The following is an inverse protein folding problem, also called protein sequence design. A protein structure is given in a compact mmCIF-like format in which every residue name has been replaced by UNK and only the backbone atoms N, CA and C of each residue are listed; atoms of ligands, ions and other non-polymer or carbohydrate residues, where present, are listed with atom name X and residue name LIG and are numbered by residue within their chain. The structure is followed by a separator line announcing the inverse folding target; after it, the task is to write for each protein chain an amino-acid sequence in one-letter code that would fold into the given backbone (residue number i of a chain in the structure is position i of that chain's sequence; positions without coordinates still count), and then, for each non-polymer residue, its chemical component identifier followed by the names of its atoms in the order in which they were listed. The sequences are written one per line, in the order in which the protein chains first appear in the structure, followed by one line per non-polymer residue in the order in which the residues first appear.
data_IF_238370330671
#
_entry.id   IF_238370330671
#
_cell.length_a   1.000
_cell.length_b   1.000
_cell.length_c   1.000
_cell.angle_alpha   90.00
_cell.angle_beta   90.00
_cell.angle_gamma   90.00
#
_symmetry.space_group_name_H-M   'P 1'
#
loop_
_entity.id
_entity.type
_entity.pdbx_description
1 polymer ?
#
# COMPACT_ATOMS: atom_id res chain seq x y z
N UNK A 1 30.44 -5.91 -8.76
CA UNK A 1 28.89 -6.12 -9.79
C UNK A 1 28.48 -7.37 -9.76
N UNK A 2 29.27 -8.58 -9.87
CA UNK A 2 28.30 -10.04 -9.81
C UNK A 2 28.21 -10.34 -8.59
N UNK A 3 28.88 -10.30 -7.85
CA UNK A 3 28.29 -10.33 -6.43
C UNK A 3 27.32 -9.86 -5.30
N UNK A 4 27.18 -8.34 -5.98
CA UNK A 4 26.20 -7.62 -5.69
C UNK A 4 24.78 -7.98 -6.28
N UNK A 5 24.60 -8.01 -7.49
CA UNK A 5 23.13 -8.95 -8.57
C UNK A 5 23.01 -10.03 -7.81
N UNK A 6 24.07 -11.06 -7.57
CA UNK A 6 23.71 -12.48 -6.63
C UNK A 6 23.26 -12.54 -5.24
N UNK A 7 23.78 -11.63 -4.68
CA UNK A 7 23.26 -11.00 -3.41
C UNK A 7 21.99 -10.22 -3.30
N UNK A 8 21.43 -9.54 -4.72
CA UNK A 8 20.14 -9.24 -4.94
C UNK A 8 19.06 -9.84 -5.39
N UNK A 9 20.01 -11.41 -5.60
CA UNK A 9 18.64 -12.55 -6.61
C UNK A 9 18.64 -13.53 -5.41
N UNK A 10 19.33 -13.48 -4.50
CA UNK A 10 19.54 -14.36 -3.30
C UNK A 10 18.15 -13.87 -2.04
N UNK A 11 18.55 -12.37 -2.07
CA UNK A 11 17.46 -11.72 -0.96
C UNK A 11 15.81 -11.75 -1.62
N UNK A 12 15.82 -11.64 -3.20
CA UNK A 12 14.42 -11.87 -3.77
C UNK A 12 13.86 -13.39 -3.41
N UNK A 13 14.49 -14.09 -3.12
CA UNK A 13 14.19 -15.86 -2.92
C UNK A 13 14.16 -16.25 -1.51
N UNK A 14 14.92 -15.28 -0.26
CA UNK A 14 14.77 -15.45 1.12
C UNK A 14 13.78 -14.23 1.73
N UNK A 15 12.80 -14.07 1.12
CA UNK A 15 12.01 -12.58 1.59
C UNK A 15 11.67 -12.54 3.22
N UNK A 16 12.30 -13.47 4.03
CA UNK A 16 11.54 -13.21 5.44
C UNK A 16 12.72 -12.13 6.54
N UNK A 17 13.89 -11.84 5.52
CA UNK A 17 15.22 -11.53 6.51
C UNK A 17 15.54 -10.39 5.03
N UNK A 18 14.82 -9.69 4.70
CA UNK A 18 15.00 -8.53 3.73
C UNK A 18 16.03 -7.01 4.25
N UNK A 19 17.49 -7.33 4.13
CA UNK A 19 18.29 -6.26 4.39
C UNK A 19 18.42 -5.73 3.26
N UNK A 20 18.18 -4.26 2.78
CA UNK A 20 18.32 -3.25 1.99
C UNK A 20 19.98 -2.43 2.10
N UNK A 21 21.12 -3.26 1.71
CA UNK A 21 22.52 -2.47 1.90
C UNK A 21 22.51 -0.82 1.78
N UNK A 22 21.59 -0.47 0.79
CA UNK A 22 21.93 1.14 0.23
C UNK A 22 20.39 1.91 1.47
N UNK A 23 19.60 1.31 2.38
CA UNK A 23 18.99 2.19 3.18
C UNK A 23 19.51 1.42 4.51
N UNK A 24 20.21 0.49 4.85
CA UNK A 24 20.31 0.26 6.30
C UNK A 24 19.09 -0.44 6.59
N UNK A 25 18.14 -0.35 6.11
CA UNK A 25 16.72 -1.24 6.66
C UNK A 25 16.56 -2.93 6.70
N UNK A 26 15.95 -3.18 7.58
CA UNK A 26 15.35 -4.41 7.56
C UNK A 26 13.70 -4.59 7.30
N UNK A 27 13.18 -5.70 7.22
CA UNK A 27 11.98 -6.00 6.76
C UNK A 27 11.25 -6.47 7.93
N UNK A 28 10.37 -5.33 7.90
CA UNK A 28 9.54 -5.14 9.14
C UNK A 28 7.94 -6.10 9.56
N UNK A 29 9.36 -7.12 10.08
CA UNK A 29 8.19 -7.76 10.72
C UNK A 29 7.06 -8.12 11.49
N UNK A 30 7.62 -6.63 12.46
CA UNK A 30 6.49 -6.17 13.94
C UNK A 30 5.27 -5.90 12.99
N UNK A 31 5.01 -5.29 11.68
CA UNK A 31 3.44 -5.16 11.05
C UNK A 31 2.47 -6.13 10.80
N UNK A 32 3.07 -7.41 11.04
CA UNK A 32 2.60 -8.73 10.15
C UNK A 32 1.53 -8.90 11.69
N UNK A 33 -0.02 -9.08 11.02
CA UNK A 33 -1.03 -9.31 12.02
C UNK A 33 -1.80 -9.94 10.96
N UNK A 34 -3.46 -10.40 11.85
CA UNK A 34 -4.57 -10.94 11.44
C UNK A 34 -5.61 -10.34 11.99
N UNK A 35 -6.47 -10.24 10.75
CA UNK A 35 -8.21 -9.45 11.51
C UNK A 35 -8.91 -10.34 10.79
N UNK A 36 -10.13 -10.83 11.55
CA UNK A 36 -11.52 -11.16 10.82
C UNK A 36 -12.33 -10.21 10.43
N UNK A 37 -12.50 -10.41 9.26
CA UNK A 37 -13.90 -9.28 8.73
C UNK A 37 -15.48 -10.42 8.46
N UNK A 38 -16.12 -10.48 9.31
CA UNK A 38 -16.72 -11.45 9.67
C UNK A 38 -16.56 -12.76 9.47
N UNK A 39 -16.67 -13.91 8.46
CA UNK A 39 -16.00 -15.01 8.22
C UNK A 39 -14.67 -14.75 7.77
N UNK A 40 -14.28 -13.82 6.70
CA UNK A 40 -12.63 -13.27 6.22
C UNK A 40 -11.76 -13.18 7.09
N UNK A 41 -11.34 -14.37 7.38
CA UNK A 41 -9.48 -13.85 8.05
C UNK A 41 -8.55 -13.88 6.84
N UNK A 42 -8.54 -12.59 7.32
CA UNK A 42 -7.51 -11.43 5.89
C UNK A 42 -6.25 -11.21 7.07
N UNK A 43 -4.58 -12.21 6.76
CA UNK A 43 -3.31 -11.39 7.23
C UNK A 43 -2.87 -10.09 6.36
N UNK A 44 -2.48 -9.09 7.37
CA UNK A 44 -1.34 -8.01 6.59
C UNK A 44 -0.24 -7.86 7.11
N UNK A 45 0.69 -7.94 6.52
CA UNK A 45 1.98 -7.49 6.37
C UNK A 45 2.64 -6.47 5.43
N UNK A 46 3.79 -6.41 5.69
CA UNK A 46 4.57 -5.42 4.56
C UNK A 46 4.94 -6.22 3.17
N UNK A 47 5.13 -5.42 2.12
CA UNK A 47 5.28 -6.06 0.48
C UNK A 47 6.86 -6.41 0.95
N UNK A 48 6.60 -8.24 -0.16
CA UNK A 48 7.99 -8.64 -0.16
C UNK A 48 8.61 -8.50 -1.69
N UNK A 49 9.43 -8.49 -2.08
CA UNK A 49 10.11 -8.86 -3.52
C UNK A 49 9.32 -9.81 -4.23
N UNK A 50 9.43 -11.04 -3.29
CA UNK A 50 8.60 -12.39 -3.66
C UNK A 50 7.14 -11.92 -4.17
N UNK A 51 6.34 -11.04 -3.62
CA UNK A 51 5.07 -10.69 -3.95
C UNK A 51 4.29 -10.38 -5.81
N UNK A 52 5.65 -10.32 -6.32
CA UNK A 52 5.28 -9.60 -7.91
C UNK A 52 4.75 -10.49 -8.10
N UNK A 53 4.53 -11.72 -8.87
CA UNK A 53 3.76 -12.58 -9.00
C UNK A 53 1.96 -12.39 -8.84
N UNK A 54 1.83 -12.25 -7.40
CA UNK A 54 0.47 -11.56 -6.91
C UNK A 54 0.06 -10.30 -6.87
N UNK A 55 0.83 -9.40 -7.18
CA UNK A 55 0.70 -8.22 -6.81
C UNK A 55 0.67 -7.88 -9.04
N UNK A 56 0.92 -8.25 -9.77
CA UNK A 56 0.26 -8.57 -11.11
C UNK A 56 -0.95 -8.99 -11.19
N UNK A 57 -1.21 -10.43 -10.81
CA UNK A 57 -2.48 -10.70 -10.61
C UNK A 57 -3.16 -10.16 -10.30
N UNK A 58 -3.06 -9.66 -8.90
CA UNK A 58 -4.45 -8.40 -8.39
C UNK A 58 -4.22 -7.33 -9.60
N UNK A 59 -3.20 -6.43 -9.51
CA UNK A 59 -3.26 -5.55 -10.87
C UNK A 59 -4.43 -6.01 -12.09
N UNK A 60 -4.56 -7.28 -12.29
CA UNK A 60 -5.33 -7.48 -13.80
C UNK A 60 -6.84 -8.29 -13.45
N UNK A 61 -6.76 -8.53 -11.94
CA UNK A 61 -7.96 -8.91 -11.65
C UNK A 61 -9.06 -7.42 -11.46
N UNK A 62 -8.09 -6.33 -11.69
CA UNK A 62 -9.19 -4.77 -11.35
C UNK A 62 -9.96 -5.13 -12.78
N UNK A 63 -10.77 -4.07 -12.65
CA UNK A 63 -11.79 -2.98 -13.35
C UNK A 63 -10.70 -1.79 -13.98
N UNK A 64 -10.72 -1.50 -15.54
CA UNK A 64 -10.53 0.14 -15.98
C UNK A 64 -10.63 0.83 -14.86
N UNK A 65 -11.97 1.07 -14.95
CA UNK A 65 -12.08 2.20 -13.46
C UNK A 65 -11.41 2.06 -12.73
N UNK A 66 -11.38 1.09 -11.71
CA UNK A 66 -10.50 0.46 -10.57
C UNK A 66 -9.08 1.32 -10.62
N UNK A 67 -8.60 0.27 -12.02
CA UNK A 67 -7.16 0.72 -12.20
C UNK A 67 -6.89 2.63 -12.52
N UNK A 68 -7.87 3.16 -13.72
CA UNK A 68 -7.91 4.59 -13.54
C UNK A 68 -7.79 5.48 -12.31
N UNK A 69 -8.61 5.05 -11.12
CA UNK A 69 -9.03 5.40 -9.64
C UNK A 69 -7.75 5.88 -9.19
N UNK A 70 -6.80 4.32 -9.51
CA UNK A 70 -5.95 4.01 -8.39
C UNK A 70 -4.71 5.09 -9.31
N UNK A 71 -4.45 5.11 -10.36
CA UNK A 71 -3.32 5.47 -11.44
C UNK A 71 -3.77 7.17 -11.94
N UNK A 72 -4.73 7.47 -12.01
CA UNK A 72 -4.99 8.61 -12.98
C UNK A 72 -4.77 8.13 -14.53
N UNK A 73 -5.00 7.36 -14.86
CA UNK A 73 -4.61 6.79 -16.23
C UNK A 73 -4.64 5.26 -16.50
N UNK A 74 -5.73 5.40 -17.73
CA UNK A 74 -5.60 3.92 -18.25
C UNK A 74 -4.55 3.34 -18.45
N UNK A 75 -3.94 2.74 -17.59
CA UNK A 75 -3.56 1.49 -17.84
C UNK A 75 -3.67 0.26 -18.08
N UNK A 76 -3.17 -0.53 -19.55
CA UNK A 76 -3.68 -1.59 -19.80
C UNK A 76 -2.50 -2.68 -19.34
N UNK A 77 -1.43 -2.70 -19.22
CA UNK A 77 -0.52 -3.61 -19.36
C UNK A 77 0.28 -2.86 -18.04
N UNK A 78 0.77 -3.97 -16.93
CA UNK A 78 1.82 -3.83 -16.23
C UNK A 78 3.23 -4.43 -16.06
N UNK A 79 4.41 -3.37 -17.00
CA UNK A 79 5.18 -4.22 -17.09
C UNK A 79 6.36 -5.12 -16.13
N UNK A 80 7.15 -6.34 -16.25
CA UNK A 80 7.65 -6.67 -15.52
C UNK A 80 8.54 -5.68 -14.69
N UNK A 81 9.24 -4.95 -15.11
CA UNK A 81 9.72 -4.06 -14.57
C UNK A 81 9.57 -3.14 -13.46
N UNK A 82 8.10 -2.57 -14.06
CA UNK A 82 7.43 -1.58 -13.38
C UNK A 82 6.98 -2.51 -12.09
N UNK A 83 6.51 -3.56 -12.37
CA UNK A 83 5.95 -4.29 -10.99
C UNK A 83 7.28 -4.97 -10.39
N UNK A 84 8.09 -5.19 -10.36
CA UNK A 84 9.51 -5.40 -9.87
C UNK A 84 10.01 -4.08 -8.92
N UNK A 85 10.24 -2.59 -9.33
CA UNK A 85 10.01 -1.69 -8.53
C UNK A 85 9.12 -1.40 -7.71
N UNK A 86 7.53 -1.53 -8.40
CA UNK A 86 6.57 -1.55 -7.06
C UNK A 86 6.61 -2.09 -5.74
N UNK A 87 7.38 -3.74 -5.84
CA UNK A 87 7.29 -4.67 -4.55
C UNK A 87 8.78 -4.52 -3.67
N UNK A 88 9.71 -3.67 -4.75
CA UNK A 88 10.83 -3.51 -4.23
C UNK A 88 11.02 -2.40 -3.34
N UNK A 89 10.60 -2.44 -2.31
CA UNK A 89 10.37 -1.21 -1.01
C UNK A 89 11.58 -0.68 -0.30
N UNK A 90 11.46 -0.04 0.27
CA UNK A 90 12.91 0.17 0.97
C UNK A 90 12.44 0.33 2.76
N UNK A 91 11.13 0.20 2.96
CA UNK A 91 10.28 0.30 4.11
C UNK A 91 10.51 1.41 5.52
N UNK A 92 11.21 2.43 4.38
CA UNK A 92 11.69 3.42 5.06
C UNK A 92 10.95 5.47 4.35
N UNK A 93 11.36 5.08 3.40
CA UNK A 93 11.07 6.12 2.38
C UNK A 93 9.39 5.86 1.79
N UNK A 94 9.24 4.67 1.52
CA UNK A 94 7.93 3.89 0.70
C UNK A 94 7.84 2.73 1.57
N UNK A 95 6.76 2.66 2.61
CA UNK A 95 5.76 1.95 2.77
C UNK A 95 4.99 0.71 2.11
N UNK A 96 4.71 -0.16 1.89
CA UNK A 96 3.91 -1.27 1.84
C UNK A 96 2.95 -2.02 2.51
N UNK A 97 1.71 -2.10 2.71
CA UNK A 97 1.01 -2.77 3.10
C UNK A 97 0.27 -3.99 2.66
N UNK A 98 0.30 -5.36 2.03
CA UNK A 98 -0.71 -5.96 1.38
C UNK A 98 -1.72 -6.83 2.78
N UNK A 99 -2.51 -7.24 2.04
CA UNK A 99 -4.02 -7.62 2.79
C UNK A 99 -3.98 -8.94 1.97
N UNK A 100 -3.48 -10.09 2.42
CA UNK A 100 -3.70 -11.44 2.12
C UNK A 100 -4.93 -12.28 2.71
N UNK A 101 -5.28 -13.53 1.70
CA UNK A 101 -6.01 -14.31 2.13
C UNK A 101 -5.58 -15.88 1.56
N UNK A 102 -6.03 -16.73 2.80
CA UNK A 102 -5.67 -18.32 2.23
C UNK A 102 -7.09 -18.87 1.54
N UNK A 103 -6.69 -18.88 -0.12
CA UNK A 103 -7.90 -19.59 -0.82
C UNK A 103 -7.32 -20.98 -1.22
N UNK A 104 -7.65 -22.25 -0.60
CA UNK A 104 -7.31 -23.29 -0.28
C UNK A 104 -5.90 -23.94 -0.52
N UNK A 105 -5.38 -23.39 0.74
CA UNK A 105 -4.01 -23.47 0.94
C UNK A 105 -2.79 -22.47 -0.15
N UNK A 106 -3.47 -21.48 -0.91
CA UNK A 106 -2.88 -20.44 -1.39
C UNK A 106 -2.96 -19.33 -1.10
N UNK A 107 -1.85 -18.37 -0.89
CA UNK A 107 -1.94 -17.36 -0.74
C UNK A 107 -2.39 -16.37 -2.01
N UNK A 108 -3.46 -15.71 -1.40
CA UNK A 108 -3.81 -14.60 -2.53
C UNK A 108 -3.77 -13.08 -1.79
N UNK A 109 -3.21 -12.34 -2.49
CA UNK A 109 -3.04 -10.46 -2.63
C UNK A 109 -4.66 -10.14 -2.90
N UNK A 110 -5.40 -9.46 -1.99
CA UNK A 110 -6.36 -8.78 -2.16
C UNK A 110 -7.05 -7.43 -1.89
N UNK A 111 -5.55 -6.87 -2.07
CA UNK A 111 -5.30 -5.60 -1.29
C UNK A 111 -3.85 -4.64 -1.34
N UNK A 112 -3.97 -3.49 -1.26
CA UNK A 112 -2.36 -3.18 -0.63
C UNK A 112 -2.83 -1.66 -1.03
N UNK A 113 -2.23 -0.87 0.92
CA UNK A 113 -1.70 0.50 0.86
C UNK A 113 -0.87 0.52 1.12
N UNK A 114 -0.08 2.04 0.40
CA UNK A 114 0.83 2.44 0.87
C UNK A 114 1.11 3.76 0.91
N UNK A 115 2.27 4.22 2.11
CA UNK A 115 2.90 5.77 1.66
C UNK A 115 4.02 5.83 0.71
N UNK A 116 4.18 6.86 0.58
CA UNK A 116 5.84 7.47 0.03
C UNK A 116 5.82 8.77 0.56
N UNK A 117 6.95 8.91 1.51
CA UNK A 117 7.52 10.32 2.14
C UNK A 117 7.64 11.41 0.72
N UNK A 118 7.49 12.10 1.17
CA UNK A 118 7.42 13.32 0.51
C UNK A 118 9.30 13.89 0.30
N UNK A 119 9.43 14.26 -0.45
CA UNK A 119 11.11 15.18 -0.55
C UNK A 119 10.61 16.36 -0.15
N UNK A 120 9.40 16.95 -0.36
CA UNK A 120 9.05 18.80 -0.62
C UNK A 120 8.78 18.94 0.57
N UNK A 121 8.00 18.12 1.12
CA UNK A 121 7.11 18.42 2.67
C UNK A 121 7.11 17.70 3.71
N UNK A 122 6.62 17.12 5.02
CA UNK A 122 7.16 16.22 6.01
C UNK A 122 5.99 15.64 5.97
N UNK A 123 4.97 15.74 5.39
CA UNK A 123 3.85 14.70 5.04
C UNK A 123 4.05 13.63 3.96
N UNK A 124 3.35 12.48 4.01
CA UNK A 124 3.43 11.24 3.54
C UNK A 124 2.46 10.81 1.98
N UNK A 125 2.57 10.69 1.02
CA UNK A 125 1.48 10.43 -0.32
C UNK A 125 0.96 9.06 0.33
N UNK A 126 -0.15 9.07 0.02
CA UNK A 126 -0.84 7.33 0.51
C UNK A 126 -1.61 7.45 -0.98
N UNK A 127 -1.65 5.97 -0.97
CA UNK A 127 -2.92 5.47 -1.69
C UNK A 127 -3.18 4.07 -1.53
N UNK A 128 -4.82 3.04 -2.13
CA UNK A 128 -4.98 2.62 -1.21
C UNK A 128 -5.55 1.30 -2.57
N UNK A 129 -5.78 0.79 -2.93
CA UNK A 129 -6.50 -0.58 -3.68
C UNK A 129 -6.42 -2.15 -2.95
N UNK A 130 -8.21 -2.46 -2.98
CA UNK A 130 -8.92 -3.90 -2.55
C UNK A 130 -9.43 -4.01 -3.80
N UNK A 131 -9.47 -5.48 -3.89
CA UNK A 131 -9.91 -6.43 -5.00
C UNK A 131 -11.74 -5.64 -4.44
N UNK A 132 -11.89 -5.88 -5.76
CA UNK A 132 -13.43 -5.83 -6.50
C UNK A 132 -14.38 -6.30 -5.29
N UNK A 133 -14.05 -7.85 -5.34
CA UNK A 133 -14.95 -8.95 -4.63
C UNK A 133 -14.48 -8.96 -3.25
N UNK A 134 -13.80 -7.84 -3.19
CA UNK A 134 -13.65 -8.07 -1.31
C UNK A 134 -13.78 -6.58 -0.55
N UNK A 135 -14.56 -5.51 -1.36
CA UNK A 135 -14.84 -3.98 -1.44
C UNK A 135 -16.15 -3.96 -0.52
N UNK A 136 -15.82 -3.16 0.37
CA UNK A 136 -17.47 -3.03 1.61
C UNK A 136 -16.98 -3.81 2.70
N UNK A 137 -16.17 -4.50 3.12
CA UNK A 137 -15.61 -5.34 4.46
C UNK A 137 -15.01 -4.22 5.42
N UNK A 138 -14.40 -3.30 5.18
CA UNK A 138 -13.65 -2.51 5.97
C UNK A 138 -11.92 -2.48 5.93
N UNK A 139 -11.93 -3.47 4.92
CA UNK A 139 -10.32 -3.62 4.64
C UNK A 139 -9.94 -2.61 4.44
N UNK A 140 -9.53 -1.63 3.24
CA UNK A 140 -9.46 -0.49 3.20
C UNK A 140 -9.25 0.30 4.66
N UNK A 141 -10.26 0.41 5.31
CA UNK A 141 -10.20 1.32 6.66
C UNK A 141 -9.03 0.54 7.43
N UNK A 142 -8.84 -0.84 7.54
CA UNK A 142 -7.82 -1.13 8.36
C UNK A 142 -6.69 -1.15 8.16
N UNK A 143 -6.25 -0.91 6.47
CA UNK A 143 -5.53 -1.06 5.98
C UNK A 143 -4.38 0.88 6.05
N UNK A 144 -5.67 1.01 6.24
CA UNK A 144 -5.67 3.04 6.24
C UNK A 144 -4.94 3.00 7.52
N UNK A 145 -5.53 2.44 8.52
CA UNK A 145 -5.05 2.10 10.27
C UNK A 145 -3.68 1.86 10.62
N UNK A 146 -2.89 0.61 9.80
CA UNK A 146 -2.00 0.25 9.78
C UNK A 146 -0.86 1.30 9.29
N UNK A 147 -1.38 2.09 8.37
CA UNK A 147 -0.50 2.83 7.69
C UNK A 147 0.07 4.13 8.49
N UNK A 148 -1.17 4.56 9.24
CA UNK A 148 -1.12 5.24 9.88
C UNK A 148 -0.35 5.09 11.21
N UNK A 149 -0.27 4.11 12.18
CA UNK A 149 0.10 3.18 12.90
C UNK A 149 1.53 3.11 12.40
N UNK A 150 1.88 2.96 11.60
CA UNK A 150 3.76 2.48 11.14
C UNK A 150 3.95 4.08 10.73
N UNK A 151 3.20 4.79 10.22
CA UNK A 151 3.93 6.17 9.99
C UNK A 151 3.96 7.13 11.28
N UNK A 152 3.50 6.96 11.74
CA UNK A 152 3.58 7.94 13.22
C UNK A 152 4.90 7.22 13.79
N UNK A 153 5.05 5.76 14.13
CA UNK A 153 6.06 5.28 15.05
C UNK A 153 7.76 5.76 13.77
N UNK A 154 7.35 5.59 12.84
CA UNK A 154 8.52 6.53 11.53
C UNK A 154 8.61 8.01 11.99
N UNK A 155 7.63 8.80 12.83
CA UNK A 155 7.83 10.38 12.96
C UNK A 155 7.33 11.00 11.84
N UNK A 156 6.48 10.11 10.73
CA UNK A 156 5.48 10.79 9.79
C UNK A 156 4.39 12.03 10.75
N UNK A 157 4.37 12.92 10.31
CA UNK A 157 3.29 13.69 11.01
C UNK A 157 1.75 14.01 10.46
N UNK A 158 1.95 13.21 9.12
CA UNK A 158 0.58 13.09 8.43
C UNK A 158 0.84 12.47 6.90
N UNK A 159 -0.84 12.25 6.67
CA UNK A 159 -0.92 12.23 5.36
C UNK A 159 -1.60 12.86 4.74
N UNK A 160 -1.33 12.70 3.15
CA UNK A 160 -1.97 13.49 1.85
C UNK A 160 -2.26 12.48 1.13
N UNK A 161 -2.89 13.14 0.49
CA UNK A 161 -3.53 12.09 -1.30
C UNK A 161 -4.64 12.94 -1.87
N UNK A 162 -4.36 12.07 -3.13
CA UNK A 162 -5.47 12.70 -3.99
C UNK A 162 -6.38 11.63 -4.75
N UNK A 163 -7.69 11.88 -4.58
CA UNK A 163 -8.81 11.16 -4.93
C UNK A 163 -9.34 11.83 -6.09
N UNK A 164 -10.02 11.26 -6.74
CA UNK A 164 -10.82 11.42 -8.11
C UNK A 164 -12.35 11.79 -7.20
N UNK A 165 -13.10 12.74 -7.45
CA UNK A 165 -14.08 13.47 -7.17
C UNK A 165 -15.36 12.48 -6.90
N UNK A 166 -15.08 11.56 -8.48
CA UNK A 166 -16.28 9.98 -8.58
C UNK A 166 -15.60 8.85 -8.07
N UNK A 167 -14.41 8.68 -7.30
CA UNK A 167 -14.09 8.06 -6.17
C UNK A 167 -14.52 7.42 -5.19
N UNK A 168 -15.90 7.90 -4.46
CA UNK A 168 -16.68 7.75 -3.70
C UNK A 168 -16.46 6.78 -2.26
N UNK A 169 -15.96 5.68 -3.30
CA UNK A 169 -15.75 4.90 -1.81
C UNK A 169 -14.25 4.86 -1.26
N UNK A 170 -12.99 5.20 -1.69
CA UNK A 170 -12.04 5.98 -1.34
C UNK A 170 -11.79 7.05 -0.92
N UNK A 171 -13.05 7.80 -1.00
CA UNK A 171 -13.21 9.10 -0.32
C UNK A 171 -13.54 8.89 1.33
N UNK A 172 -14.72 7.64 1.45
CA UNK A 172 -14.81 7.45 2.28
C UNK A 172 -14.21 6.48 3.58
N UNK A 173 -13.27 5.97 2.88
CA UNK A 173 -11.82 5.30 3.21
C UNK A 173 -10.92 6.65 4.40
N UNK A 174 -11.13 7.79 3.46
CA UNK A 174 -10.51 8.93 4.10
C UNK A 174 -11.05 9.48 5.31
N UNK A 175 -12.15 9.63 4.87
CA UNK A 175 -13.59 10.40 6.00
C UNK A 175 -13.29 9.66 7.66
N UNK A 176 -13.15 8.51 7.09
CA UNK A 176 -12.96 7.44 8.53
C UNK A 176 -11.51 7.58 9.17
N UNK A 177 -10.44 8.38 8.77
CA UNK A 177 -9.56 8.70 9.26
C UNK A 177 -9.64 9.01 10.65
N UNK A 178 -9.00 8.53 11.93
CA UNK A 178 -9.11 9.33 13.09
C UNK A 178 -8.58 10.43 13.73
N UNK A 179 -7.71 11.32 12.50
CA UNK A 179 -7.57 12.69 12.38
C UNK A 179 -8.71 13.55 11.54
N UNK A 180 -8.25 15.00 11.80
CA UNK A 180 -9.19 15.87 11.42
C UNK A 180 -8.79 16.04 9.65
N UNK A 181 -10.09 15.97 8.75
CA UNK A 181 -9.70 15.25 7.29
C UNK A 181 -9.94 16.74 6.53
N UNK A 182 -9.10 17.59 6.09
CA UNK A 182 -9.00 18.61 5.38
C UNK A 182 -9.16 18.11 3.84
N UNK A 183 -10.24 18.81 3.16
CA UNK A 183 -10.20 18.48 1.47
C UNK A 183 -10.20 19.71 1.47
N UNK A 184 -9.32 19.55 -0.38
CA UNK A 184 -9.55 20.89 -1.07
C UNK A 184 -9.75 20.32 -2.70
N UNK A 185 -11.38 20.48 -3.21
CA UNK A 185 -11.65 19.80 -4.39
C UNK A 185 -11.07 21.13 -5.68
N UNK A 186 -10.28 20.30 -6.65
CA UNK A 186 -9.11 21.19 -7.76
C UNK A 186 -9.44 20.67 -8.54
N UNK A 187 -10.02 21.01 -10.17
CA UNK A 187 -10.09 20.19 -10.97
C UNK A 187 -10.57 18.84 -11.48
N UNK A 188 -11.49 18.34 -10.27
CA UNK A 188 -11.94 16.97 -10.17
C UNK A 188 -11.31 16.07 -9.68
N UNK A 189 -10.15 16.53 -8.76
CA UNK A 189 -9.69 15.99 -7.72
C UNK A 189 -9.65 16.63 -6.18
N UNK A 190 -10.32 15.63 -5.27
CA UNK A 190 -9.79 16.14 -3.83
C UNK A 190 -8.51 15.78 -3.57
N UNK A 191 -8.44 17.40 -3.21
CA UNK A 191 -6.44 16.71 -2.13
C UNK A 191 -6.85 16.60 -1.03
N UNK A 192 -6.57 15.73 -0.12
CA UNK A 192 -6.72 15.49 1.45
C UNK A 192 -5.51 15.03 1.94
N UNK A 193 -5.55 16.12 3.12
CA UNK A 193 -4.28 16.17 4.16
C UNK A 193 -4.97 15.91 5.28
N UNK A 194 -4.20 14.95 5.87
CA UNK A 194 -4.64 14.55 7.54
C UNK A 194 -3.45 14.60 8.64
N UNK A 195 -3.37 15.70 9.45
CA UNK A 195 -2.40 15.68 10.04
C UNK A 195 -2.50 14.63 11.19
N UNK A 196 -1.68 14.55 11.99
CA UNK A 196 -1.59 13.33 12.39
C UNK A 196 -1.95 13.99 14.30
N UNK A 197 -1.70 15.15 14.70
CA UNK A 197 -2.01 16.16 15.52
C UNK A 197 -3.31 16.21 15.23
N UNK A 198 -4.14 16.23 16.77
CA UNK A 198 -5.08 17.29 17.43
C UNK A 198 -4.84 18.68 17.28
N UNK A 199 -5.03 19.53 16.39
CA UNK A 199 -5.16 21.27 16.83
C UNK A 199 -5.40 21.16 18.02
#
# INVERSE_FOLDING_TARGET
AELVRQAKEAKMIYADQIYFPESGYLYPDKIACSHKFGELTVRFRAIKPSDEDEMRRLFYRFSDQAVYYRYFSPIKTMPHKKMQEYVNVDYRYTMSIVAIIDESGVEKIIGEGRYVRSQVDSFADTAFIVDEHYQGRGISTYLFNLLIKTAREEGIPGFKADVLENNKPMLKVYEKAPFPVQTVLSGGVYKITIPFQSS
#
